data_IF_586957724789
#
_entry.id   IF_586957724789
#
_cell.length_a   1.000
_cell.length_b   1.000
_cell.length_c   1.000
_cell.angle_alpha   90.00
_cell.angle_beta   90.00
_cell.angle_gamma   90.00
#
_symmetry.space_group_name_H-M   'P 1'
#
loop_
_entity.id
_entity.type
_entity.pdbx_description
1 polymer ?
#
# COMPACT_ATOMS: atom_id res chain seq x y z
N UNK A 1 9.91 -13.35 -3.21
CA UNK A 1 9.56 -14.35 -1.82
C UNK A 1 10.63 -15.32 -2.36
N UNK A 2 11.38 -15.47 -0.59
CA UNK A 2 12.62 -16.57 -0.65
C UNK A 2 11.93 -17.99 -0.45
N UNK A 3 10.53 -18.13 -0.13
CA UNK A 3 9.66 -18.97 0.21
C UNK A 3 9.94 -19.70 -1.35
N UNK A 4 10.17 -19.94 -1.95
CA UNK A 4 10.10 -20.63 -3.60
C UNK A 4 9.46 -21.69 -3.71
N UNK A 5 9.43 -22.38 -2.37
CA UNK A 5 8.90 -24.10 -2.77
C UNK A 5 7.27 -24.00 -1.67
N UNK A 6 6.76 -22.71 -1.09
CA UNK A 6 5.80 -22.02 -1.26
C UNK A 6 5.22 -23.14 0.08
N UNK A 7 6.08 -23.26 1.25
CA UNK A 7 6.09 -23.65 2.45
C UNK A 7 5.66 -23.42 3.40
N UNK A 8 5.94 -21.79 3.73
CA UNK A 8 4.96 -21.28 4.38
C UNK A 8 4.17 -19.92 4.08
N UNK A 9 4.30 -20.10 3.05
CA UNK A 9 3.05 -18.77 1.86
C UNK A 9 1.79 -19.66 1.36
N UNK A 10 0.46 -18.61 1.88
CA UNK A 10 -0.63 -19.36 1.52
C UNK A 10 -1.21 -18.36 1.33
N UNK A 11 -2.28 -17.86 -0.64
CA UNK A 11 -2.94 -16.69 -0.74
C UNK A 11 -3.98 -17.68 -1.11
N UNK A 12 -5.49 -16.97 -0.81
CA UNK A 12 -6.50 -16.99 -0.94
C UNK A 12 -7.53 -15.74 -1.23
N UNK A 13 -8.58 -15.80 -2.17
CA UNK A 13 -9.56 -15.12 -2.03
C UNK A 13 -10.03 -15.47 -1.13
N UNK A 14 -10.46 -14.32 0.04
CA UNK A 14 -11.74 -15.06 1.26
C UNK A 14 -12.92 -14.52 0.76
N UNK A 15 -13.07 -13.25 0.04
CA UNK A 15 -14.48 -12.67 -0.49
C UNK A 15 -14.67 -12.40 -1.55
N UNK A 16 -14.77 -13.20 -2.84
CA UNK A 16 -15.08 -12.68 -4.19
C UNK A 16 -16.15 -12.39 -4.32
N UNK A 17 -16.23 -10.71 -5.00
CA UNK A 17 -17.32 -9.95 -5.43
C UNK A 17 -17.30 -9.28 -6.33
N UNK A 18 -18.39 -8.51 -6.63
CA UNK A 18 -18.47 -7.55 -8.00
C UNK A 18 -18.07 -6.24 -7.29
N UNK A 19 -18.71 -5.62 -5.84
CA UNK A 19 -18.68 -4.22 -5.26
C UNK A 19 -16.43 -4.42 -5.30
N UNK A 20 -16.34 -5.91 -4.25
CA UNK A 20 -14.83 -5.48 -3.95
C UNK A 20 -14.52 -7.47 -3.87
N UNK A 21 -12.96 -7.61 -4.35
CA UNK A 21 -12.35 -8.68 -3.55
C UNK A 21 -11.63 -8.83 -2.96
N UNK A 22 -11.48 -9.92 -1.78
CA UNK A 22 -10.59 -9.63 -0.74
C UNK A 22 -9.71 -11.27 -0.97
N UNK A 23 -8.29 -10.62 -0.98
CA UNK A 23 -7.09 -11.16 -1.00
C UNK A 23 -6.45 -11.70 0.49
N UNK A 24 -6.65 -12.75 0.96
CA UNK A 24 -5.48 -13.02 1.91
C UNK A 24 -4.05 -13.54 1.67
N UNK A 25 -2.96 -13.27 1.90
CA UNK A 25 -1.97 -13.88 2.01
C UNK A 25 -1.53 -13.82 3.41
N UNK A 26 -1.19 -15.30 3.92
CA UNK A 26 -0.70 -15.38 4.91
C UNK A 26 1.12 -15.95 4.51
N UNK A 27 2.27 -15.86 5.68
CA UNK A 27 3.47 -15.79 5.19
C UNK A 27 4.33 -16.06 6.23
N UNK A 28 5.35 -16.75 6.31
CA UNK A 28 6.68 -16.62 7.38
C UNK A 28 7.92 -15.51 6.79
N UNK A 29 8.66 -15.07 7.26
CA UNK A 29 9.92 -14.37 6.57
C UNK A 29 11.16 -15.72 6.56
N UNK A 30 10.91 -16.31 6.10
CA UNK A 30 12.16 -17.17 5.49
C UNK A 30 13.30 -16.67 4.66
N UNK A 31 14.53 -17.30 4.62
CA UNK A 31 15.41 -17.12 3.80
C UNK A 31 15.49 -18.73 3.03
N UNK A 32 16.66 -18.49 1.58
CA UNK A 32 16.02 -19.21 0.88
C UNK A 32 16.95 -21.07 1.64
N UNK A 33 17.00 -20.85 2.32
CA UNK A 33 17.10 -22.35 3.12
C UNK A 33 15.85 -22.82 4.41
N UNK A 34 14.62 -22.20 3.81
CA UNK A 34 13.81 -21.90 4.72
C UNK A 34 13.95 -21.93 5.92
N UNK A 35 14.85 -21.26 6.57
CA UNK A 35 14.70 -20.60 7.98
C UNK A 35 14.24 -19.89 8.41
N UNK A 36 12.74 -19.35 9.23
CA UNK A 36 12.37 -18.76 9.69
C UNK A 36 12.90 -17.30 10.16
N UNK A 37 13.02 -16.29 9.91
CA UNK A 37 13.77 -14.87 10.08
C UNK A 37 13.07 -15.01 11.72
N UNK A 38 13.97 -14.84 13.25
CA UNK A 38 13.78 -15.04 14.29
C UNK A 38 13.07 -16.30 14.69
N UNK A 39 13.06 -17.06 13.96
CA UNK A 39 12.52 -18.35 14.31
C UNK A 39 10.51 -18.47 14.20
N UNK A 40 10.40 -16.97 14.24
CA UNK A 40 8.37 -16.91 14.52
C UNK A 40 8.33 -15.56 13.41
N UNK A 41 9.03 -15.53 12.91
CA UNK A 41 8.40 -13.97 11.89
C UNK A 41 7.40 -14.57 11.21
N UNK A 42 6.08 -14.08 11.00
CA UNK A 42 5.11 -14.40 9.82
C UNK A 42 4.65 -12.94 9.90
N UNK A 43 3.76 -13.22 8.53
CA UNK A 43 2.91 -11.82 8.15
C UNK A 43 1.54 -12.50 7.72
N UNK A 44 0.57 -11.08 7.65
CA UNK A 44 -0.88 -11.60 7.22
C UNK A 44 -1.00 -10.20 6.42
N UNK A 45 -1.23 -10.44 5.03
CA UNK A 45 -1.42 -9.24 4.13
C UNK A 45 -3.12 -9.09 3.57
N UNK A 46 -3.87 -8.38 3.33
CA UNK A 46 -5.39 -8.44 2.77
C UNK A 46 -4.99 -7.30 2.26
N UNK A 47 -5.53 -7.39 0.73
CA UNK A 47 -5.77 -7.02 -0.33
C UNK A 47 -6.92 -6.36 -0.11
N UNK A 48 -7.52 -5.58 -0.51
CA UNK A 48 -8.82 -4.96 -1.04
C UNK A 48 -9.26 -4.50 -2.27
N UNK A 49 -9.14 -4.99 -2.98
CA UNK A 49 -9.66 -4.88 -4.54
C UNK A 49 -10.72 -4.33 -5.02
N UNK A 50 -10.83 -2.88 -5.81
CA UNK A 50 -11.95 -2.55 -6.29
C UNK A 50 -12.37 -2.15 -7.42
N UNK A 51 -13.75 -2.22 -7.72
CA UNK A 51 -13.60 -2.14 -9.30
C UNK A 51 -12.91 -1.02 -10.33
N UNK A 52 -12.69 0.06 -9.71
CA UNK A 52 -11.63 0.90 -9.89
C UNK A 52 -10.17 1.14 -10.12
N UNK A 53 -10.01 -0.97 -9.66
CA UNK A 53 -8.59 -1.17 -10.42
C UNK A 53 -7.87 -0.62 -9.06
N UNK A 54 -8.14 0.38 -7.88
CA UNK A 54 -7.67 0.01 -6.56
C UNK A 54 -8.09 -0.94 -5.24
N UNK A 55 -6.49 -1.01 -4.64
CA UNK A 55 -7.08 -1.76 -3.51
C UNK A 55 -6.27 -1.45 -2.34
N UNK A 56 -6.44 -1.48 -1.46
CA UNK A 56 -5.99 -1.27 0.06
C UNK A 56 -5.35 -2.13 0.55
N UNK A 57 -3.69 -2.25 0.72
CA UNK A 57 -3.14 -3.12 1.47
C UNK A 57 -2.98 -3.36 2.64
N UNK A 58 -3.67 -4.05 3.20
CA UNK A 58 -3.36 -3.98 5.21
C UNK A 58 -2.29 -5.10 5.33
N UNK A 59 -1.11 -4.68 5.75
CA UNK A 59 0.31 -5.98 6.45
C UNK A 59 0.18 -5.78 7.47
N UNK A 60 -0.21 -6.87 8.69
CA UNK A 60 -0.09 -7.37 10.02
C UNK A 60 1.13 -7.80 9.78
N UNK A 61 2.31 -7.50 10.81
CA UNK A 61 3.31 -7.91 10.74
C UNK A 61 3.61 -8.60 12.48
N UNK A 62 4.31 -9.99 12.28
CA UNK A 62 4.49 -10.25 13.37
C UNK A 62 6.02 -10.60 13.66
N UNK A 63 6.73 -9.74 13.80
CA UNK A 63 8.31 -9.54 14.17
C UNK A 63 8.89 -10.45 15.32
N UNK A 64 9.69 -11.75 14.66
CA UNK A 64 9.70 -12.36 15.84
C UNK A 64 10.96 -12.23 17.06
N UNK A 65 10.91 -13.57 17.99
CA UNK A 65 11.92 -12.83 18.99
C UNK A 65 12.31 -14.52 19.47
N UNK A 66 11.64 -15.47 19.11
CA UNK A 66 12.44 -16.91 19.60
C UNK A 66 13.71 -17.01 19.08
N UNK A 67 14.18 -16.55 18.30
CA UNK A 67 15.37 -17.31 17.55
C UNK A 67 16.31 -15.83 17.48
N UNK A 68 17.87 -16.19 17.16
CA UNK A 68 18.82 -14.65 16.79
C UNK A 68 18.85 -15.40 15.24
N UNK A 69 18.52 -15.85 15.08
CA UNK A 69 18.48 -16.54 13.41
C UNK A 69 18.16 -15.54 12.48
N UNK A 70 19.02 -15.19 11.17
CA UNK A 70 18.77 -13.81 10.26
C UNK A 70 18.82 -12.78 11.08
N UNK A 71 19.79 -12.46 11.80
CA UNK A 71 20.48 -11.63 12.57
C UNK A 71 19.70 -10.42 13.20
N UNK A 72 20.43 -9.34 13.64
CA UNK A 72 19.80 -8.43 14.60
C UNK A 72 19.10 -7.56 12.76
N UNK A 73 18.11 -7.15 13.09
CA UNK A 73 16.90 -6.48 12.07
C UNK A 73 17.70 -4.98 12.64
N UNK A 74 18.33 -4.76 11.19
CA UNK A 74 18.77 -3.18 11.04
C UNK A 74 18.23 -2.40 9.84
N UNK A 75 17.26 -3.09 9.24
CA UNK A 75 16.25 -2.40 8.70
C UNK A 75 14.96 -3.14 8.72
N UNK A 76 13.70 -2.98 8.62
CA UNK A 76 12.35 -3.36 8.21
C UNK A 76 11.45 -2.29 7.22
N UNK A 77 12.16 -3.30 6.11
CA UNK A 77 11.24 -3.12 4.98
C UNK A 77 9.62 -3.64 4.98
N UNK A 78 8.59 -2.92 3.98
CA UNK A 78 7.85 -2.88 4.06
C UNK A 78 6.69 -2.89 2.92
N UNK A 79 7.78 -2.52 2.14
CA UNK A 79 6.77 -2.62 0.67
C UNK A 79 8.59 -2.21 0.01
N UNK A 80 8.62 -2.18 -1.67
CA UNK A 80 9.62 -2.10 -2.49
C UNK A 80 8.92 -1.74 -3.66
N UNK A 81 9.77 -0.90 -4.47
CA UNK A 81 9.33 -0.80 -6.25
C UNK A 81 9.93 -1.36 -6.92
N UNK A 82 9.42 -2.18 -6.73
CA UNK A 82 10.74 -3.80 -7.69
C UNK A 82 9.65 -4.13 -9.25
N UNK A 83 10.56 -3.99 -10.03
CA UNK A 83 10.16 -4.76 -12.07
C UNK A 83 10.81 -5.76 -11.66
N UNK A 84 10.05 -6.39 -12.48
CA UNK A 84 10.26 -7.79 -12.83
C UNK A 84 11.05 -7.64 -14.41
N UNK A 85 11.96 -8.28 -14.97
CA UNK A 85 12.32 -7.93 -16.45
C UNK A 85 12.59 -9.61 -16.56
N UNK A 86 11.75 -10.01 -17.71
CA UNK A 86 12.00 -11.42 -18.20
C UNK A 86 13.20 -11.39 -19.37
N UNK A 87 13.74 -12.69 -19.28
CA UNK A 87 14.90 -12.91 -20.44
C UNK A 87 14.42 -12.02 -21.61
N UNK A 88 15.31 -11.81 -21.77
CA UNK A 88 14.89 -10.42 -23.37
C UNK A 88 15.28 -8.97 -22.98
N UNK A 89 14.68 -8.94 -22.13
CA UNK A 89 14.54 -7.40 -21.44
C UNK A 89 15.35 -6.87 -20.63
N UNK A 90 15.64 -5.54 -20.70
CA UNK A 90 16.25 -4.79 -19.95
C UNK A 90 15.63 -3.75 -19.77
N UNK A 91 15.74 -3.04 -18.46
CA UNK A 91 15.14 -1.97 -17.56
C UNK A 91 15.18 -0.73 -18.30
N UNK A 92 15.72 -0.56 -19.04
CA UNK A 92 16.25 0.54 -20.38
C UNK A 92 15.25 0.49 -21.34
N UNK A 93 14.57 -0.42 -21.77
CA UNK A 93 13.66 -0.59 -22.49
C UNK A 93 11.94 -0.63 -22.00
N UNK A 94 11.94 -0.67 -20.82
CA UNK A 94 10.48 -0.74 -19.63
C UNK A 94 10.64 0.28 -19.09
N UNK A 95 11.32 0.94 -18.52
CA UNK A 95 11.20 2.30 -18.16
C UNK A 95 11.18 3.47 -18.70
N UNK A 96 10.68 4.48 -18.31
CA UNK A 96 10.52 5.63 -18.80
C UNK A 96 11.04 6.81 -17.70
N UNK A 97 11.86 7.42 -18.78
CA UNK A 97 12.25 8.76 -17.35
C UNK A 97 11.21 9.43 -16.97
N UNK A 98 11.24 10.44 -15.62
CA UNK A 98 11.46 9.76 -14.63
C UNK A 98 11.15 8.21 -14.36
N UNK A 99 11.95 7.45 -14.18
CA UNK A 99 11.90 5.93 -13.60
C UNK A 99 11.12 5.77 -12.57
N UNK A 100 10.59 6.75 -11.26
CA UNK A 100 10.25 6.51 -9.95
C UNK A 100 9.69 8.08 -10.03
N UNK A 101 8.26 8.43 -9.40
CA UNK A 101 7.89 9.59 -9.25
C UNK A 101 7.16 9.46 -7.98
N UNK A 102 7.47 10.40 -7.24
CA UNK A 102 7.14 10.40 -5.61
C UNK A 102 6.25 12.20 -5.74
N UNK A 103 5.20 12.04 -5.20
CA UNK A 103 4.36 13.25 -4.67
C UNK A 103 3.45 12.96 -3.74
N UNK A 104 3.24 14.72 -3.39
CA UNK A 104 2.34 14.03 -2.04
C UNK A 104 0.80 15.23 -2.53
N UNK A 105 -0.33 15.08 -1.43
CA UNK A 105 -0.91 15.34 -1.61
C UNK A 105 -1.12 17.42 -1.91
N UNK A 106 -0.25 18.08 -1.82
CA UNK A 106 0.34 19.25 -1.64
C UNK A 106 0.81 20.21 -2.88
N UNK A 107 0.99 19.01 -3.92
CA UNK A 107 1.60 18.94 -5.41
C UNK A 107 3.16 19.22 -5.35
N UNK A 108 3.55 18.42 -3.99
CA UNK A 108 5.05 18.70 -4.01
C UNK A 108 6.04 17.37 -4.92
N UNK A 109 6.61 17.38 -6.01
CA UNK A 109 7.50 16.36 -6.32
C UNK A 109 8.55 16.36 -6.56
N UNK A 110 9.05 14.67 -6.28
CA UNK A 110 10.64 14.08 -5.96
C UNK A 110 10.56 13.08 -7.48
N UNK A 111 11.55 13.35 -8.18
CA UNK A 111 11.95 12.63 -9.61
C UNK A 111 13.25 11.90 -9.73
N UNK A 112 13.41 10.51 -9.59
CA UNK A 112 14.00 9.33 -9.77
C UNK A 112 14.56 8.89 -11.46
N UNK A 113 15.48 8.86 -11.89
CA UNK A 113 15.56 8.96 -13.14
C UNK A 113 16.16 7.60 -13.18
N UNK A 114 16.05 6.45 -13.77
CA UNK A 114 17.19 5.32 -14.42
C UNK A 114 18.38 4.98 -15.31
N UNK A 115 18.97 4.92 -15.14
CA UNK A 115 19.90 4.26 -13.48
C UNK A 115 19.93 5.77 -12.61
N UNK A 116 19.74 5.20 -11.30
CA UNK A 116 19.70 6.49 -10.45
C UNK A 116 21.06 6.59 -9.76
N UNK A 117 21.84 7.62 -9.91
CA UNK A 117 23.36 8.19 -9.52
C UNK A 117 23.06 9.69 -8.35
N UNK A 118 23.53 8.88 -7.83
CA UNK A 118 23.68 9.92 -6.12
C UNK A 118 25.11 9.68 -5.38
N UNK A 119 25.93 10.76 -4.48
CA UNK A 119 26.57 10.44 -3.76
C UNK A 119 25.98 10.60 -2.40
N UNK A 120 26.15 9.84 -0.89
CA UNK A 120 25.50 10.31 -0.08
C UNK A 120 24.99 9.50 0.48
N UNK A 121 23.98 9.10 1.70
CA UNK A 121 22.95 8.88 2.39
C UNK A 121 22.11 7.79 1.95
N UNK A 122 21.16 6.97 1.69
CA UNK A 122 20.40 6.24 0.71
C UNK A 122 18.90 6.43 0.89
N UNK A 123 18.82 7.45 1.78
CA UNK A 123 17.08 8.05 2.09
C UNK A 123 16.90 9.37 1.20
N UNK A 124 15.62 9.37 0.66
CA UNK A 124 15.22 10.67 -0.76
C UNK A 124 15.09 12.12 0.87
N UNK A 125 15.35 11.97 1.98
CA UNK A 125 15.13 13.20 2.42
C UNK A 125 16.15 13.51 2.81
N UNK A 126 17.67 12.89 2.87
CA UNK A 126 18.50 13.59 2.43
C UNK A 126 19.15 14.53 1.46
N UNK A 127 18.55 14.55 0.14
CA UNK A 127 18.33 15.28 -0.66
C UNK A 127 17.44 15.87 -1.26
N UNK A 128 15.73 15.60 -0.32
CA UNK A 128 14.88 16.52 -0.22
C UNK A 128 14.21 16.28 0.37
N UNK A 129 15.07 16.91 1.50
CA UNK A 129 14.82 17.81 3.24
C UNK A 129 13.01 17.85 3.74
N UNK A 130 12.19 18.39 2.54
CA UNK A 130 10.76 18.75 3.08
C UNK A 130 10.16 17.33 2.82
N UNK A 131 10.53 16.48 2.53
CA UNK A 131 9.82 15.13 2.06
C UNK A 131 9.73 14.60 3.43
N UNK A 132 10.46 14.91 4.98
CA UNK A 132 10.61 14.41 5.90
C UNK A 132 8.97 15.22 6.74
N UNK A 133 8.73 16.56 5.88
CA UNK A 133 7.48 16.53 6.09
C UNK A 133 6.32 16.62 5.74
N UNK A 134 6.15 15.55 4.48
CA UNK A 134 4.71 15.51 3.68
C UNK A 134 3.98 14.65 4.87
N UNK A 135 2.76 15.27 4.43
CA UNK A 135 1.70 13.92 4.62
C UNK A 135 1.22 13.02 4.58
N UNK A 136 2.07 12.26 3.30
CA UNK A 136 1.66 10.83 2.61
C UNK A 136 2.65 11.03 1.46
N UNK A 137 2.78 10.12 0.87
CA UNK A 137 3.49 9.66 -0.08
C UNK A 137 3.13 8.78 -0.83
N UNK A 138 3.04 9.14 -2.16
CA UNK A 138 2.12 8.44 -3.42
C UNK A 138 3.91 8.35 -4.67
N UNK A 139 3.87 7.31 -4.50
CA UNK A 139 5.05 6.58 -5.82
C UNK A 139 4.86 5.84 -6.78
N UNK A 140 4.89 6.51 -7.90
CA UNK A 140 4.43 5.76 -9.33
C UNK A 140 5.71 5.52 -10.07
N UNK A 141 5.61 4.28 -10.37
CA UNK A 141 6.67 3.26 -11.51
C UNK A 141 6.24 4.13 -12.74
N UNK A 142 6.79 4.48 -13.65
CA UNK A 142 7.01 5.61 -14.73
C UNK A 142 7.58 4.67 -16.02
N UNK A 143 6.25 3.28 -16.50
CA UNK A 143 6.51 2.73 -18.03
C UNK A 143 6.19 2.73 -18.87
N UNK A 144 6.91 2.59 -20.28
CA UNK A 144 7.17 3.17 -21.55
C UNK A 144 5.54 2.48 -22.01
N UNK A 145 5.05 2.66 -22.22
CA UNK A 145 3.83 1.69 -23.38
C UNK A 145 2.92 1.33 -22.22
N UNK A 146 3.01 1.66 -20.91
CA UNK A 146 2.39 0.33 -20.20
C UNK A 146 1.68 0.76 -19.01
N UNK A 147 0.16 0.74 -18.68
CA UNK A 147 0.23 1.57 -17.10
C UNK A 147 0.87 1.64 -16.07
N UNK A 148 1.33 2.87 -15.40
CA UNK A 148 1.85 3.02 -14.03
C UNK A 148 1.22 2.22 -12.77
N UNK A 149 2.14 0.99 -11.94
CA UNK A 149 1.62 1.01 -11.04
C UNK A 149 2.55 2.03 -10.15
N UNK A 150 1.53 2.42 -9.34
CA UNK A 150 1.85 3.11 -7.68
C UNK A 150 1.38 2.14 -6.56
N UNK A 151 1.84 2.87 -5.35
CA UNK A 151 1.66 3.01 -4.06
C UNK A 151 1.83 4.23 -3.04
N UNK A 152 0.40 4.45 -2.66
CA UNK A 152 0.85 5.83 -1.71
C UNK A 152 0.32 5.15 0.14
N UNK A 153 0.80 5.66 0.96
CA UNK A 153 1.31 5.63 2.21
C UNK A 153 1.41 6.84 2.97
N UNK A 154 0.48 6.49 4.21
CA UNK A 154 1.10 7.83 4.97
C UNK A 154 1.95 8.20 5.92
N UNK A 155 2.19 9.62 6.10
CA UNK A 155 2.87 10.02 7.19
C UNK A 155 2.01 9.59 8.52
N UNK A 156 1.94 8.68 9.24
CA UNK A 156 0.76 8.63 10.46
C UNK A 156 1.25 7.38 11.01
N UNK A 157 2.02 7.40 12.35
CA UNK A 157 2.23 6.36 13.00
C UNK A 157 0.90 5.37 13.34
N UNK A 158 -0.07 5.66 13.25
CA UNK A 158 -1.18 5.22 13.24
C UNK A 158 -1.77 4.49 12.13
N UNK A 159 -1.60 4.90 10.94
CA UNK A 159 -1.98 3.99 10.08
C UNK A 159 -0.96 3.44 8.99
N UNK A 160 0.54 3.52 9.26
CA UNK A 160 1.83 2.95 9.22
C UNK A 160 3.03 3.55 9.76
N UNK A 161 3.37 2.98 11.03
CA UNK A 161 4.12 2.95 11.89
C UNK A 161 5.53 2.89 11.52
N UNK A 162 6.40 3.80 11.56
CA UNK A 162 7.47 3.96 11.34
C UNK A 162 8.44 4.66 12.75
N UNK A 163 9.64 3.95 13.12
CA UNK A 163 10.60 4.96 13.68
C UNK A 163 11.00 6.12 13.22
N UNK A 164 11.39 7.21 14.03
CA UNK A 164 12.44 8.04 13.32
C UNK A 164 13.68 7.76 12.62
N UNK A 165 13.77 8.03 11.41
CA UNK A 165 14.16 8.40 10.36
C UNK A 165 16.43 7.91 10.45
N UNK A 166 16.65 7.21 9.98
CA UNK A 166 18.34 7.36 10.52
C UNK A 166 18.70 8.26 10.20
N UNK A 167 18.87 9.23 8.82
CA UNK A 167 19.64 10.14 8.52
C UNK A 167 19.09 11.45 8.92
N UNK A 168 17.93 11.96 8.71
CA UNK A 168 17.81 12.81 9.38
C UNK A 168 16.95 13.35 11.13
N UNK A 169 16.80 11.85 11.27
CA UNK A 169 16.05 11.96 12.65
C UNK A 169 14.79 12.36 13.18
N UNK A 170 14.24 13.05 12.27
CA UNK A 170 12.72 13.05 11.84
C UNK A 170 11.85 11.86 11.75
N UNK A 171 10.49 11.97 12.32
CA UNK A 171 9.37 10.88 12.83
C UNK A 171 8.56 10.96 11.45
N UNK A 172 9.45 10.21 10.13
CA UNK A 172 9.08 9.86 8.53
C UNK A 172 9.13 8.29 8.31
N UNK A 173 8.25 7.71 7.34
CA UNK A 173 8.61 6.45 6.94
C UNK A 173 9.77 6.58 6.00
N UNK A 174 11.11 6.18 6.02
CA UNK A 174 12.19 6.21 5.51
C UNK A 174 11.85 5.54 4.17
N UNK A 175 11.96 5.94 2.69
CA UNK A 175 12.07 5.86 1.60
C UNK A 175 13.44 5.99 0.99
N UNK A 176 14.03 4.67 0.48
CA UNK A 176 15.42 4.63 0.32
C UNK A 176 15.70 4.18 -1.03
N UNK A 177 16.23 5.21 -2.06
CA UNK A 177 16.51 5.06 -3.70
C UNK A 177 17.66 3.70 -3.57
N UNK A 178 17.54 3.21 -4.50
CA UNK A 178 18.84 1.86 -4.91
C UNK A 178 19.65 3.08 -5.85
N UNK A 179 20.95 3.03 -5.13
CA UNK A 179 21.58 3.48 -6.15
C UNK A 179 22.56 2.73 -7.18
N UNK A 180 22.68 3.64 -8.24
CA UNK A 180 23.15 2.61 -9.82
C UNK A 180 22.02 2.03 -10.77
N UNK A 181 22.79 1.57 -11.41
CA UNK A 181 22.41 0.03 -12.02
C UNK A 181 21.74 -1.05 -11.12
N UNK A 182 20.63 -0.83 -10.06
CA UNK A 182 20.23 -1.80 -8.99
C UNK A 182 19.44 -3.12 -10.00
N UNK A 183 19.83 -3.40 -11.05
CA UNK A 183 19.60 -5.05 -11.43
C UNK A 183 19.90 -6.01 -10.56
N UNK A 184 19.61 -7.25 -10.03
CA UNK A 184 19.33 -8.15 -8.93
C UNK A 184 18.93 -10.00 -9.66
N UNK A 185 19.16 -10.77 -10.00
CA UNK A 185 18.87 -12.01 -10.19
C UNK A 185 18.71 -12.96 -8.90
N UNK A 186 18.04 -12.43 -7.99
CA UNK A 186 17.55 -12.91 -6.53
C UNK A 186 16.22 -13.16 -6.56
N UNK A 187 14.87 -12.64 -7.74
CA UNK A 187 13.71 -12.96 -7.69
C UNK A 187 13.73 -13.36 -9.30
N UNK A 188 13.37 -14.51 -9.66
CA UNK A 188 12.39 -15.09 -9.01
C UNK A 188 13.29 -16.46 -8.03
N UNK A 189 13.48 -16.57 -6.66
CA UNK A 189 14.11 -17.15 -6.16
C UNK A 189 14.23 -19.01 -6.84
N UNK A 190 15.26 -19.56 -6.62
CA UNK A 190 14.99 -21.25 -7.56
C UNK A 190 16.29 -21.77 -6.33
N UNK A 191 16.16 -23.38 -6.59
CA UNK A 191 17.04 -24.13 -5.35
C UNK A 191 18.58 -24.30 -5.27
N UNK A 192 18.89 -23.97 -6.70
CA UNK A 192 20.40 -23.38 -6.88
C UNK A 192 20.56 -22.27 -6.57
N UNK A 193 20.13 -21.48 -5.97
CA UNK A 193 20.44 -19.87 -5.57
C UNK A 193 21.15 -19.86 -4.50
N UNK A 194 22.11 -19.80 -3.70
CA UNK A 194 22.52 -19.45 -2.57
C UNK A 194 23.18 -18.14 -2.12
N UNK A 195 22.25 -17.26 -1.10
CA UNK A 195 22.47 -16.15 -1.03
C UNK A 195 21.89 -15.54 0.22
N UNK A 196 21.91 -14.65 0.96
CA UNK A 196 21.61 -13.87 1.89
C UNK A 196 21.02 -12.31 1.66
N UNK A 197 19.93 -12.14 0.87
CA UNK A 197 19.65 -10.69 0.75
C UNK A 197 19.69 -11.02 -0.73
N UNK A 198 20.58 -9.92 -1.83
CA UNK A 198 20.10 -10.20 -3.24
C UNK A 198 21.65 -10.07 -3.55
N UNK A 199 21.57 -10.24 -4.88
CA UNK A 199 22.78 -11.14 -5.86
C UNK A 199 22.65 -10.55 -7.09
N UNK A 200 23.75 -9.17 -7.33
CA UNK A 200 23.61 -8.87 -8.17
C UNK A 200 23.87 -9.07 -9.95
N UNK A 201 22.72 -8.34 -10.95
CA UNK A 201 22.91 -8.91 -12.39
C UNK A 201 24.43 -8.79 -13.06
N UNK A 202 24.56 -8.04 -12.90
CA UNK A 202 25.72 -7.62 -14.10
C UNK A 202 25.80 -7.27 -15.26
N UNK A 203 26.65 -8.17 -15.47
CA UNK A 203 26.71 -8.59 -17.22
C UNK A 203 24.91 -9.26 -17.28
N UNK A 204 24.33 -10.14 -16.66
CA UNK A 204 23.04 -10.97 -16.74
C UNK A 204 22.16 -10.20 -17.37
N UNK A 205 22.30 -8.71 -16.79
CA UNK A 205 20.91 -8.49 -17.51
C UNK A 205 20.41 -8.72 -18.96
N UNK A 206 18.95 -8.82 -18.83
CA UNK A 206 18.87 -9.61 -20.64
C UNK A 206 19.00 -10.83 -20.79
N UNK A 207 20.10 -11.84 -20.23
CA UNK A 207 20.37 -12.88 -20.26
C UNK A 207 19.50 -13.77 -19.54
N UNK A 208 18.79 -13.50 -18.63
CA UNK A 208 18.17 -14.01 -17.49
C UNK A 208 17.13 -13.35 -16.99
N UNK A 209 16.08 -14.27 -16.35
CA UNK A 209 14.74 -12.86 -15.43
C UNK A 209 15.74 -12.75 -14.49
N UNK A 210 15.51 -11.04 -14.50
CA UNK A 210 15.93 -10.13 -13.27
C UNK A 210 15.09 -9.10 -12.45
N UNK A 211 15.81 -8.29 -11.35
CA UNK A 211 14.57 -7.62 -10.62
C UNK A 211 15.05 -6.31 -11.29
N UNK A 212 14.79 -4.87 -11.51
CA UNK A 212 15.36 -4.04 -10.87
C UNK A 212 14.53 -3.23 -9.67
N UNK A 213 15.48 -2.93 -9.02
CA UNK A 213 15.07 -2.28 -7.51
C UNK A 213 15.39 -0.83 -7.90
N UNK A 214 13.96 0.28 -7.80
CA UNK A 214 13.80 1.71 -7.71
C UNK A 214 14.01 2.14 -6.50
N UNK A 215 13.35 1.71 -5.55
CA UNK A 215 13.31 2.11 -4.21
C UNK A 215 12.44 1.43 -3.25
N UNK A 216 12.41 1.36 -1.45
CA UNK A 216 12.47 0.84 -1.04
C UNK A 216 11.58 1.89 -0.02
N UNK A 217 10.71 1.23 1.00
CA UNK A 217 9.71 1.96 1.63
C UNK A 217 9.77 1.17 3.21
N UNK A 218 9.74 1.54 4.32
CA UNK A 218 9.37 0.56 5.77
C UNK A 218 9.41 1.72 7.51
N UNK A 219 9.43 0.51 8.15
CA UNK A 219 9.34 1.34 9.46
C UNK A 219 10.36 2.06 9.59
N UNK A 220 11.87 1.18 9.09
CA UNK A 220 13.24 2.08 9.58
C UNK A 220 14.31 1.53 9.25
N UNK A 221 15.63 1.89 8.66
CA UNK A 221 16.52 1.22 8.68
C UNK A 221 17.42 2.19 8.99
N UNK A 222 18.28 0.99 10.26
CA UNK A 222 19.00 1.45 11.22
C UNK A 222 20.26 1.44 10.88
N UNK A 223 20.80 1.45 9.04
CA UNK A 223 22.09 1.83 8.50
C UNK A 223 22.73 3.21 8.16
N UNK A 224 23.09 3.57 8.64
CA UNK A 224 24.17 4.65 8.30
C UNK A 224 25.62 4.05 8.21
N UNK A 225 25.74 4.46 6.72
CA UNK A 225 26.63 4.73 6.48
C UNK A 225 27.67 5.82 7.31
N UNK A 226 28.62 5.77 7.31
CA UNK A 226 29.55 6.81 7.36
C UNK A 226 29.57 7.74 6.50
N UNK A 227 29.70 8.91 5.79
CA UNK A 227 30.39 9.10 4.50
C UNK A 227 31.22 8.80 3.77
N UNK A 228 32.07 8.31 4.17
CA UNK A 228 32.65 7.18 3.66
C UNK A 228 32.53 5.88 3.08
N UNK A 229 31.19 5.45 3.51
CA UNK A 229 30.85 3.91 2.78
C UNK A 229 31.52 3.48 3.88
N UNK A 230 31.95 3.24 4.95
CA UNK A 230 32.59 2.12 5.64
C UNK A 230 31.40 1.80 6.59
N UNK A 231 31.34 0.33 6.41
CA UNK A 231 30.55 -0.20 7.12
C UNK A 231 30.94 -1.15 8.81
N UNK A 232 31.18 -0.60 9.69
CA UNK A 232 31.68 -0.77 10.78
C UNK A 232 30.55 -1.24 11.86
N UNK A 233 30.83 -2.03 13.16
CA UNK A 233 29.86 -2.72 13.96
C UNK A 233 29.07 -2.06 14.44
N UNK A 234 29.40 -0.41 14.81
CA UNK A 234 29.24 1.03 15.62
C UNK A 234 28.07 1.56 14.49
N UNK A 235 28.00 1.30 13.37
CA UNK A 235 27.16 1.93 12.20
C UNK A 235 25.63 1.25 12.63
N UNK A 236 25.40 0.36 13.59
CA UNK A 236 24.48 -0.88 14.29
C UNK A 236 23.77 -0.05 15.11
N UNK A 237 23.31 1.44 14.99
CA UNK A 237 23.14 2.22 15.93
C UNK A 237 21.72 1.72 16.89
N UNK A 238 20.80 1.05 16.35
CA UNK A 238 19.68 0.52 17.05
C UNK A 238 18.93 -0.41 16.11
N UNK A 239 18.82 -1.22 17.17
CA UNK A 239 17.72 -2.63 16.91
C UNK A 239 16.70 -2.35 16.21
N UNK A 240 16.17 -2.53 15.38
CA UNK A 240 14.70 -1.85 14.40
C UNK A 240 13.97 -2.47 15.12
N UNK A 241 13.18 -2.53 16.14
CA UNK A 241 11.99 -3.75 16.05
C UNK A 241 10.83 -3.31 16.15
N UNK A 242 9.82 -3.17 15.20
CA UNK A 242 8.56 -2.69 15.42
C UNK A 242 7.61 -3.67 16.44
N UNK A 243 6.15 -2.86 16.93
CA UNK A 243 5.65 -3.93 17.58
C UNK A 243 5.47 -5.23 17.01
N UNK A 244 5.09 -5.82 17.98
CA UNK A 244 4.46 -7.65 17.86
C UNK A 244 2.82 -7.58 18.39
N UNK A 245 1.87 -7.59 17.78
CA UNK A 245 1.85 -7.08 16.14
C UNK A 245 2.07 -6.02 16.04
N UNK A 246 2.00 -5.90 14.41
CA UNK A 246 1.94 -4.37 14.39
C UNK A 246 1.31 -3.96 12.51
N UNK A 247 0.35 -3.19 12.83
CA UNK A 247 -0.22 -2.90 11.06
C UNK A 247 -0.07 -1.78 10.03
N UNK A 248 0.56 -1.95 9.20
CA UNK A 248 0.58 -0.62 7.78
C UNK A 248 -0.46 -1.15 6.35
N UNK A 249 -0.91 0.19 6.49
CA UNK A 249 -1.78 0.19 5.55
C UNK A 249 -1.24 1.15 4.40
N UNK A 250 -1.67 1.06 2.93
CA UNK A 250 -1.15 1.33 2.11
C UNK A 250 -2.24 1.11 0.50
N UNK A 251 -2.00 1.77 -0.42
CA UNK A 251 -3.19 2.14 -1.39
C UNK A 251 -2.40 1.59 -2.22
N UNK A 252 -2.79 0.68 -3.45
CA UNK A 252 -1.77 -0.07 -4.61
C UNK A 252 -2.54 0.24 -5.49
N UNK A 253 -2.31 -0.19 -6.80
CA UNK A 253 -3.25 0.09 -7.95
C UNK A 253 -1.92 0.27 -9.06
N UNK A 254 -3.00 0.43 -10.07
CA UNK A 254 -2.41 0.60 -11.36
C UNK A 254 -2.89 1.52 -12.33
N UNK A 255 -2.44 2.61 -12.79
CA UNK A 255 -3.17 4.23 -13.43
C UNK A 255 -2.44 4.15 -14.92
N UNK A 256 -3.35 4.30 -16.30
CA UNK A 256 -3.00 5.23 -17.19
C UNK A 256 -2.87 6.40 -17.68
N UNK A 257 -3.48 7.14 -16.30
CA UNK A 257 -3.47 8.82 -16.66
C UNK A 257 -1.80 8.99 -16.13
N UNK A 258 -1.18 10.06 -17.21
CA UNK A 258 -0.26 10.56 -16.80
C UNK A 258 -0.20 11.43 -16.05
N UNK A 259 -1.44 12.61 -15.72
CA UNK A 259 -1.49 13.43 -14.57
C UNK A 259 -1.59 12.42 -13.60
N UNK A 260 -0.45 13.21 -12.24
CA UNK A 260 -0.80 12.93 -10.87
C UNK A 260 -1.94 13.58 -10.16
N UNK A 261 -2.58 14.68 -10.41
CA UNK A 261 -3.97 14.59 -9.80
C UNK A 261 -5.02 13.90 -9.37
N UNK A 262 -5.13 12.96 -10.82
CA UNK A 262 -6.54 12.41 -10.71
C UNK A 262 -5.96 11.31 -9.51
N UNK A 263 -4.12 10.70 -9.36
CA UNK A 263 -4.05 9.73 -8.15
C UNK A 263 -3.93 10.73 -7.15
N UNK A 264 -3.72 11.58 -6.66
CA UNK A 264 -3.70 12.49 -5.53
C UNK A 264 -4.71 12.50 -4.87
N UNK A 265 -6.20 12.74 -5.98
CA UNK A 265 -7.63 13.16 -5.56
C UNK A 265 -7.79 11.28 -5.45
N UNK A 266 -7.36 10.24 -5.35
CA UNK A 266 -7.95 9.25 -5.49
C UNK A 266 -7.27 8.83 -3.91
N UNK A 267 -6.06 9.10 -3.71
CA UNK A 267 -5.23 9.08 -2.60
C UNK A 267 -5.91 9.80 -1.78
N UNK A 268 -6.28 11.45 -1.80
CA UNK A 268 -6.70 11.99 -0.82
C UNK A 268 -8.35 11.70 -0.63
N UNK A 269 -8.91 11.06 -1.37
CA UNK A 269 -10.49 10.37 -1.13
C UNK A 269 -10.00 9.56 0.02
N UNK A 270 -9.19 8.23 0.01
CA UNK A 270 -9.03 7.78 1.03
C UNK A 270 -8.24 8.32 2.34
N UNK A 271 -7.53 8.97 2.52
CA UNK A 271 -7.03 9.54 3.76
C UNK A 271 -7.70 10.46 4.34
N UNK A 272 -8.35 11.29 3.85
CA UNK A 272 -9.51 12.32 4.20
C UNK A 272 -10.70 12.09 3.80
N UNK A 273 -11.25 10.89 4.78
CA UNK A 273 -13.05 10.97 4.08
C UNK A 273 -13.45 11.69 4.67
N UNK A 274 -14.76 11.60 4.00
CA UNK A 274 -15.85 13.13 4.22
C UNK A 274 -16.42 12.49 5.48
N UNK A 275 -16.66 13.79 6.25
CA UNK A 275 -17.46 13.67 6.83
C UNK A 275 -18.60 12.70 7.06
N UNK A 276 -19.26 12.22 7.86
CA UNK A 276 -20.78 11.94 7.79
C UNK A 276 -21.55 12.28 8.93
N UNK A 277 -22.84 12.75 8.46
CA UNK A 277 -23.62 13.58 9.19
C UNK A 277 -25.37 12.64 9.26
N UNK A 278 -25.12 11.63 10.41
CA UNK A 278 -26.69 10.84 9.92
C UNK A 278 -27.59 11.49 10.23
N UNK A 279 -29.09 11.17 9.57
CA UNK A 279 -30.20 11.77 9.41
C UNK A 279 -31.25 10.62 10.09
N UNK A 280 -30.90 9.78 9.64
CA UNK A 280 -31.51 8.62 10.16
C UNK A 280 -31.45 8.61 11.60
N UNK A 281 -32.39 8.34 12.15
CA UNK A 281 -32.75 7.90 14.50
C UNK A 281 -31.64 7.07 14.69
N UNK A 282 -30.98 6.85 15.85
CA UNK A 282 -29.93 6.09 15.85
C UNK A 282 -30.51 4.98 16.53
N UNK A 283 -31.79 4.29 16.66
CA UNK A 283 -32.50 3.29 16.82
C UNK A 283 -32.27 2.35 15.49
N UNK A 284 -32.28 2.86 14.43
CA UNK A 284 -32.32 2.54 13.23
C UNK A 284 -31.45 1.99 12.51
N UNK A 285 -30.48 3.03 12.42
CA UNK A 285 -29.35 2.75 11.59
C UNK A 285 -27.88 3.41 13.13
N UNK A 286 -27.09 3.30 12.80
CA UNK A 286 -25.47 4.04 13.61
C UNK A 286 -24.80 4.21 12.83
N UNK A 287 -23.86 4.93 12.38
CA UNK A 287 -22.74 5.31 11.62
C UNK A 287 -21.48 4.90 12.85
N UNK A 288 -20.65 3.84 12.34
CA UNK A 288 -19.49 3.45 13.05
C UNK A 288 -18.19 3.79 13.08
N UNK A 289 -18.02 4.62 11.81
CA UNK A 289 -17.01 5.61 11.48
C UNK A 289 -16.34 4.71 9.87
N UNK A 290 -15.08 5.43 9.47
CA UNK A 290 -14.49 5.24 8.04
C UNK A 290 -13.55 3.79 8.61
N UNK A 291 -13.45 3.09 7.77
CA UNK A 291 -12.65 1.71 8.15
C UNK A 291 -11.42 1.76 6.64
N UNK A 292 -10.77 2.66 7.27
CA UNK A 292 -9.53 2.55 6.21
C UNK A 292 -9.04 1.61 5.89
N UNK A 293 -8.78 0.84 6.60
CA UNK A 293 -8.53 -0.56 5.77
C UNK A 293 -9.14 -1.38 4.58
N UNK A 294 -10.85 -0.43 4.56
CA UNK A 294 -11.80 -1.23 3.61
C UNK A 294 -12.54 0.22 3.02
N UNK A 295 -11.44 1.09 2.84
CA UNK A 295 -11.85 2.60 2.06
C UNK A 295 -13.42 2.71 2.29
N UNK A 296 -13.79 2.46 3.24
CA UNK A 296 -15.52 2.61 3.30
C UNK A 296 -15.90 3.37 4.10
N UNK A 297 -17.17 3.91 4.24
CA UNK A 297 -17.91 4.23 6.07
C UNK A 297 -18.55 2.89 6.06
N UNK A 298 -18.90 2.89 7.39
CA UNK A 298 -19.40 1.44 8.29
C UNK A 298 -20.72 2.01 8.97
N UNK A 299 -22.00 1.56 8.77
CA UNK A 299 -23.28 1.53 9.37
C UNK A 299 -23.68 -0.05 9.34
N UNK A 300 -24.11 0.51 10.87
CA UNK A 300 -24.47 -0.76 11.65
C UNK A 300 -26.41 -0.45 12.00
N UNK A 301 -26.92 -1.75 10.83
CA UNK A 301 -28.18 -1.74 10.83
C UNK A 301 -28.96 -2.20 11.95
N UNK A 302 -29.90 -1.68 12.79
CA UNK A 302 -30.58 -2.11 14.07
C UNK A 302 -32.12 -2.52 13.73
N UNK A 303 -32.78 -1.80 12.92
CA UNK A 303 -34.38 -2.05 13.33
C UNK A 303 -34.69 -1.14 11.87
N UNK A 304 -33.74 -0.65 10.98
CA UNK A 304 -34.28 0.14 9.93
C UNK A 304 -33.67 -0.62 8.65
N UNK A 305 -34.86 -0.59 7.75
CA UNK A 305 -34.12 -0.96 6.58
C UNK A 305 -33.97 0.27 5.81
N UNK A 306 -33.88 1.23 6.09
CA UNK A 306 -32.82 2.60 5.00
C UNK A 306 -31.65 3.07 5.95
N UNK A 307 -31.08 3.74 5.11
CA UNK A 307 -30.21 4.61 5.83
C UNK A 307 -29.77 5.93 4.96
N UNK A 308 -30.27 7.10 5.58
CA UNK A 308 -29.70 8.53 5.40
C UNK A 308 -29.15 9.34 6.31
N UNK A 309 -28.22 9.97 5.48
CA UNK A 309 -26.94 10.99 5.94
C UNK A 309 -26.58 11.91 4.77
N UNK A 310 -25.96 12.85 5.36
CA UNK A 310 -24.85 14.16 4.71
C UNK A 310 -23.53 13.28 4.38
N UNK A 311 -23.12 13.11 3.44
CA UNK A 311 -21.83 12.73 2.84
C UNK A 311 -20.98 14.28 2.71
N UNK A 312 -20.02 14.71 3.91
CA UNK A 312 -19.97 16.24 3.71
C UNK A 312 -18.16 16.45 3.54
N UNK A 313 -17.91 15.89 2.03
CA UNK A 313 -16.02 15.99 1.56
C UNK A 313 -14.88 16.75 2.39
N UNK A 314 -14.49 16.36 2.83
CA UNK A 314 -12.97 16.86 3.47
C UNK A 314 -11.95 17.12 2.49
N UNK A 315 -11.74 16.07 1.71
CA UNK A 315 -11.33 16.29 0.22
C UNK A 315 -12.41 15.14 -0.95
N UNK A 316 -12.02 15.45 -2.21
CA UNK A 316 -13.07 15.33 -3.19
C UNK A 316 -13.27 13.31 -2.84
N UNK A 317 -14.60 13.37 -2.77
CA UNK A 317 -14.67 11.62 -2.64
C UNK A 317 -14.83 10.74 -3.61
N UNK A 318 -13.68 10.16 -4.04
CA UNK A 318 -13.82 9.15 -5.31
C UNK A 318 -14.59 7.78 -4.92
N UNK A 319 -15.41 7.48 -5.94
CA UNK A 319 -16.16 6.38 -5.62
C UNK A 319 -16.47 5.73 -4.28
N UNK A 320 -17.03 6.11 -3.38
CA UNK A 320 -17.42 5.94 -2.05
C UNK A 320 -17.84 4.43 -2.12
N UNK A 321 -17.42 3.81 -0.99
CA UNK A 321 -18.03 2.66 -0.58
C UNK A 321 -18.82 2.45 1.03
N UNK A 322 -20.05 1.98 1.12
CA UNK A 322 -20.87 1.65 2.26
C UNK A 322 -20.66 0.20 2.60
N UNK A 323 -20.36 0.04 3.78
CA UNK A 323 -20.65 -1.23 4.64
C UNK A 323 -21.71 -0.83 5.05
N UNK A 324 -23.02 -1.77 4.65
CA UNK A 324 -23.95 -1.57 5.87
C UNK A 324 -24.52 -3.51 6.71
N UNK A 325 -24.25 -2.81 7.87
CA UNK A 325 -24.04 -4.58 8.83
C UNK A 325 -25.22 -4.62 9.12
N UNK A 326 -25.63 -5.75 8.74
CA UNK A 326 -27.27 -6.43 9.19
C UNK A 326 -28.76 -6.34 8.31
N UNK A 327 -27.94 -6.16 7.01
CA UNK A 327 -28.39 -5.27 5.66
C UNK A 327 -30.07 -6.26 5.26
N UNK A 328 -31.25 -6.09 5.67
CA UNK A 328 -32.24 -7.29 5.53
C UNK A 328 -32.50 -7.57 3.95
N UNK A 329 -31.83 -6.85 2.94
CA UNK A 329 -32.40 -7.06 1.62
C UNK A 329 -31.53 -7.75 0.81
N UNK A 330 -31.48 -7.78 -0.41
CA UNK A 330 -30.46 -8.30 -0.78
C UNK A 330 -29.49 -7.39 -1.97
N UNK A 331 -30.34 -6.22 -1.61
CA UNK A 331 -30.30 -4.83 -2.76
C UNK A 331 -30.02 -3.81 -2.32
N UNK A 332 -29.91 -2.86 -3.24
CA UNK A 332 -30.64 -1.51 -2.70
C UNK A 332 -31.08 -0.42 -3.61
N UNK A 333 -31.83 0.27 -3.49
CA UNK A 333 -32.05 1.39 -3.72
C UNK A 333 -31.10 2.91 -3.60
N UNK A 334 -30.66 3.83 -4.39
CA UNK A 334 -29.63 4.71 -3.87
C UNK A 334 -30.55 6.39 -3.79
N UNK A 335 -30.63 6.68 -3.44
CA UNK A 335 -30.79 8.42 -3.56
C UNK A 335 -29.66 9.50 -3.77
N UNK A 336 -29.21 9.90 -4.47
CA UNK A 336 -28.30 11.14 -4.29
C UNK A 336 -28.24 12.49 -4.90
N UNK A 337 -28.46 12.81 -3.44
CA UNK A 337 -29.48 14.45 -3.53
C UNK A 337 -30.56 14.37 -4.08
N UNK A 338 -31.10 14.67 -5.07
CA UNK A 338 -32.43 14.68 -5.48
C UNK A 338 -32.81 13.81 -6.75
N UNK A 339 -31.69 13.04 -6.99
CA UNK A 339 -32.14 12.06 -7.92
C UNK A 339 -31.92 10.34 -7.28
N UNK A 340 -33.03 9.77 -7.69
CA UNK A 340 -32.30 8.06 -8.09
C UNK A 340 -30.86 8.08 -8.76
N UNK A 341 -30.30 7.15 -8.09
CA UNK A 341 -29.00 6.39 -8.77
C UNK A 341 -29.85 5.13 -9.86
N UNK A 342 -29.34 5.56 -10.85
CA UNK A 342 -29.21 4.35 -11.63
C UNK A 342 -28.52 3.20 -11.62
N UNK A 343 -28.84 1.84 -11.82
CA UNK A 343 -28.22 0.64 -11.03
C UNK A 343 -26.88 0.70 -11.70
N UNK A 344 -26.31 1.33 -12.77
CA UNK A 344 -25.21 0.56 -13.95
C UNK A 344 -24.12 1.89 -12.89
N UNK A 345 -24.86 2.70 -12.11
CA UNK A 345 -23.77 4.12 -11.22
C UNK A 345 -23.20 2.77 -9.83
N UNK A 346 -23.73 1.92 -9.41
CA UNK A 346 -23.15 1.10 -8.29
C UNK A 346 -23.16 -0.16 -8.44
N UNK A 347 -22.25 -0.85 -7.40
CA UNK A 347 -22.34 -2.32 -7.47
C UNK A 347 -22.52 -2.69 -5.84
N UNK A 348 -23.08 -4.24 -5.92
CA UNK A 348 -23.78 -4.42 -4.59
C UNK A 348 -22.60 -5.72 -4.52
N UNK A 349 -22.59 -5.76 -3.47
CA UNK A 349 -22.27 -7.24 -2.74
C UNK A 349 -22.86 -8.02 -1.34
N UNK A 350 -23.26 -8.60 -1.71
CA UNK A 350 -24.11 -9.60 -0.14
C UNK A 350 -22.46 -10.07 0.65
N UNK A 351 -22.33 -10.34 2.23
CA UNK A 351 -21.17 -10.56 2.52
C UNK A 351 -22.11 -11.06 3.92
N UNK A 352 -22.24 -12.50 3.80
CA UNK A 352 -23.44 -12.86 4.72
C UNK A 352 -24.22 -11.95 5.41
N UNK A 353 -24.55 -11.53 6.06
CA UNK A 353 -25.67 -10.69 6.83
C UNK A 353 -25.42 -9.32 6.22
N UNK A 354 -23.86 -8.74 5.87
CA UNK A 354 -23.50 -7.46 5.32
C UNK A 354 -24.12 -7.24 4.18
N UNK A 355 -24.33 -5.74 3.66
CA UNK A 355 -23.98 -5.46 2.12
C UNK A 355 -23.27 -4.30 1.74
N UNK A 356 -22.28 -4.41 0.95
CA UNK A 356 -21.17 -3.61 0.44
C UNK A 356 -21.48 -2.65 -0.51
N UNK A 357 -21.63 -1.67 -0.65
CA UNK A 357 -21.93 -1.01 -1.49
C UNK A 357 -20.97 0.20 -2.29
N UNK A 358 -20.50 -0.20 -3.40
CA UNK A 358 -19.41 0.25 -4.18
C UNK A 358 -20.23 1.32 -5.23
N UNK A 359 -19.70 2.77 -5.20
CA UNK A 359 -20.94 3.83 -6.02
C UNK A 359 -20.09 4.28 -6.95
N UNK A 360 -20.44 4.21 -8.28
CA UNK A 360 -19.84 5.10 -9.69
C UNK A 360 -19.43 6.21 -9.24
N UNK A 361 -18.47 7.32 -9.25
CA UNK A 361 -18.79 8.92 -9.03
C UNK A 361 -17.64 9.36 -7.83
N UNK A 362 -17.90 10.80 -8.19
CA UNK A 362 -17.38 12.00 -6.99
C UNK A 362 -18.44 12.90 -6.49
N UNK A 363 -18.00 13.44 -5.06
CA UNK A 363 -18.52 14.14 -4.47
C UNK A 363 -17.64 14.91 -4.12
N UNK A 364 -18.18 16.30 -4.38
CA UNK A 364 -17.06 17.43 -4.12
C UNK A 364 -17.65 18.54 -3.52
N UNK A 365 -18.88 18.21 -3.06
CA UNK A 365 -19.84 19.27 -2.29
C UNK A 365 -20.80 17.80 -1.28
N UNK A 366 -21.21 19.06 0.11
CA UNK A 366 -22.11 17.71 1.15
C UNK A 366 -23.41 17.45 0.20
N UNK A 367 -23.38 16.25 0.38
CA UNK A 367 -24.57 15.77 -0.21
C UNK A 367 -25.45 14.39 0.47
N UNK A 368 -26.94 14.96 0.58
CA UNK A 368 -27.61 13.94 0.77
C UNK A 368 -27.73 12.72 0.18
N UNK A 369 -27.70 11.75 1.08
CA UNK A 369 -27.47 10.37 0.37
C UNK A 369 -28.59 9.50 1.09
N UNK A 370 -29.16 8.64 0.52
CA UNK A 370 -30.20 7.88 1.51
C UNK A 370 -30.58 6.40 0.45
N UNK A 371 -30.15 5.64 1.38
CA UNK A 371 -30.31 3.80 0.96
C UNK A 371 -31.27 3.16 1.32
N UNK A 372 -31.69 2.78 0.45
CA UNK A 372 -33.20 1.74 0.97
C UNK A 372 -33.16 0.14 0.26
N UNK A 373 -33.75 -0.71 1.33
CA UNK A 373 -34.03 -1.90 0.71
C UNK A 373 -34.74 -1.95 -0.44
N UNK A 374 -34.73 -2.95 -1.14
CA UNK A 374 -35.38 -3.32 -2.05
C UNK A 374 -35.65 -5.02 -2.68
#
# INVERSE_FOLDING_TARGET
MMDYENRYSTARIVQPGPARAVVHWHYALCDNRFRIFHGNTTADETYTVYPDGFAIRRLVGWPGDESGFGGNPTLWEVGEWIVLNPTGVVPEETLRSPALTLTDLAGRVVEMGWPYHRQGPRSFCAEFPEMARWGEYIGRVNFVDQPSPFAAFPNSPLLFPHAACGVCGEMHPEIRPFVGNQSDMHLPSYKRADYVGWKRANDEVGKRPTTTSLASYGYGYGMDAQPNGARTAAAYRRLLQPPRPTTWLSMQGVTDSPDLETLRKVVASWLHPARVDVATPPHEAVYEGYAFAQRAHEFRMLEGSAVAFDLVPTAATVNPVFVLNGWPAADVAIDWGARRLDRDRFVVQREDEDLVVWVQGEVTYPLRIAISAV
#
